data_IF_849598994429
#
_entry.id   IF_849598994429
#
_cell.length_a   1.000
_cell.length_b   1.000
_cell.length_c   1.000
_cell.angle_alpha   90.00
_cell.angle_beta   90.00
_cell.angle_gamma   90.00
#
_symmetry.space_group_name_H-M   'P 1'
#
loop_
_entity.id
_entity.type
_entity.pdbx_description
1 polymer ?
#
# COMPACT_ATOMS: atom_id res chain seq x y z
N UNK A 1 -8.78 -13.93 -4.01
CA UNK A 1 -8.62 -13.83 -2.12
C UNK A 1 -9.57 -12.38 -1.92
N UNK A 2 -10.58 -12.68 -1.03
CA UNK A 2 -11.68 -11.55 -0.69
C UNK A 2 -10.81 -10.79 0.62
N UNK A 3 -10.60 -9.38 0.45
CA UNK A 3 -9.60 -8.48 1.46
C UNK A 3 -10.70 -8.39 2.64
N UNK A 4 -10.56 -9.06 3.63
CA UNK A 4 -11.24 -8.64 4.76
C UNK A 4 -10.63 -7.18 5.69
N UNK A 5 -11.28 -6.04 5.45
CA UNK A 5 -10.76 -4.75 6.64
C UNK A 5 -11.50 -5.33 7.93
N UNK A 6 -10.45 -4.96 9.03
CA UNK A 6 -10.83 -5.28 10.32
C UNK A 6 -11.63 -4.43 10.86
N UNK A 7 -11.30 -2.92 10.78
CA UNK A 7 -12.20 -1.84 10.86
C UNK A 7 -11.14 -0.57 10.28
N UNK A 8 -11.97 0.37 10.01
CA UNK A 8 -11.29 1.21 9.54
C UNK A 8 -10.24 2.17 10.45
N UNK A 9 -10.46 2.16 11.56
CA UNK A 9 -9.60 2.73 12.52
C UNK A 9 -8.22 1.63 12.90
N UNK A 10 -8.08 1.02 12.00
CA UNK A 10 -6.66 -0.29 11.91
C UNK A 10 -6.59 -0.29 10.44
N UNK A 11 -6.73 0.08 9.77
CA UNK A 11 -6.59 0.78 8.46
C UNK A 11 -5.46 1.56 7.86
N UNK A 12 -4.83 2.18 9.14
CA UNK A 12 -3.60 3.46 9.10
C UNK A 12 -2.35 2.63 8.97
N UNK A 13 -1.22 3.28 8.63
CA UNK A 13 0.00 2.49 8.47
C UNK A 13 0.62 2.43 9.50
N UNK A 14 0.41 3.05 10.63
CA UNK A 14 0.99 2.83 11.91
C UNK A 14 0.48 1.23 12.64
N UNK A 15 -0.64 1.31 12.49
CA UNK A 15 -1.43 0.28 13.37
C UNK A 15 -1.13 -1.23 12.00
N UNK A 16 -0.57 -1.26 10.63
CA UNK A 16 -0.16 -1.67 9.35
C UNK A 16 1.35 -2.46 10.22
N UNK A 17 2.07 -1.19 10.51
CA UNK A 17 3.49 -1.43 11.07
C UNK A 17 3.22 -2.25 12.18
N UNK A 18 2.72 -2.27 13.47
CA UNK A 18 2.77 -2.30 14.37
C UNK A 18 2.56 -4.32 14.25
N UNK A 19 1.26 -4.29 13.55
CA UNK A 19 1.18 -5.60 12.97
C UNK A 19 2.07 -6.90 12.58
N UNK A 20 3.19 -6.02 11.43
CA UNK A 20 3.56 -6.80 11.05
C UNK A 20 4.98 -6.66 11.87
N UNK A 21 5.25 -6.07 13.12
CA UNK A 21 6.29 -6.12 14.05
C UNK A 21 5.73 -7.47 14.68
N UNK A 22 4.25 -7.38 15.45
CA UNK A 22 3.80 -8.66 16.33
C UNK A 22 4.24 -10.18 15.14
N UNK A 23 3.57 -10.27 13.78
CA UNK A 23 3.77 -10.99 12.84
C UNK A 23 5.24 -12.17 13.02
N UNK A 24 6.13 -11.02 12.73
CA UNK A 24 7.55 -11.42 12.78
C UNK A 24 7.87 -12.04 14.25
N UNK A 25 7.59 -11.71 14.93
CA UNK A 25 7.56 -12.39 16.15
C UNK A 25 7.13 -13.70 16.09
N UNK A 26 5.85 -13.80 15.62
CA UNK A 26 5.31 -15.06 15.75
C UNK A 26 5.51 -16.32 15.01
N UNK A 27 6.62 -16.10 13.82
CA UNK A 27 6.75 -16.87 13.16
C UNK A 27 7.41 -16.42 11.82
N UNK A 28 7.82 -17.36 10.94
CA UNK A 28 8.20 -17.28 9.71
C UNK A 28 7.66 -16.55 8.18
N UNK A 29 7.27 -15.11 8.77
CA UNK A 29 6.55 -14.25 7.95
C UNK A 29 8.20 -13.45 7.46
N UNK A 30 9.06 -13.84 6.25
CA UNK A 30 9.99 -13.29 6.07
C UNK A 30 9.61 -12.07 5.49
N UNK A 31 8.71 -11.86 4.57
CA UNK A 31 8.36 -10.12 3.62
C UNK A 31 7.51 -9.74 3.87
N UNK A 32 7.07 -9.51 5.24
CA UNK A 32 5.33 -8.38 5.05
C UNK A 32 5.90 -6.91 4.39
N UNK A 33 4.96 -6.55 4.40
CA UNK A 33 4.76 -5.33 3.05
C UNK A 33 3.19 -4.40 3.47
N UNK A 34 3.50 -3.64 3.80
CA UNK A 34 2.36 -2.23 3.75
C UNK A 34 2.10 -2.12 2.28
N UNK A 35 1.07 -2.27 2.06
CA UNK A 35 -0.04 -1.99 0.12
C UNK A 35 -0.97 -1.07 0.74
N UNK A 36 -0.72 0.04 -0.27
CA UNK A 36 -2.00 1.04 -0.81
C UNK A 36 -2.13 1.26 -1.63
N UNK A 37 -3.87 1.63 -1.80
CA UNK A 37 -4.31 2.47 -3.44
C UNK A 37 -3.60 4.11 -3.49
N UNK A 38 -2.51 3.56 -4.60
CA UNK A 38 -1.86 4.85 -5.22
C UNK A 38 -1.86 4.99 -6.70
N UNK A 39 -1.64 5.61 -7.06
CA UNK A 39 -0.98 5.55 -8.67
C UNK A 39 -0.11 4.82 -9.09
N UNK A 40 -0.50 4.02 -10.06
CA UNK A 40 0.94 3.12 -10.49
C UNK A 40 1.97 4.20 -11.65
N UNK A 41 3.41 3.39 -11.00
CA UNK A 41 4.25 3.93 -11.72
C UNK A 41 5.04 3.08 -12.58
N UNK A 42 5.34 3.66 -13.87
CA UNK A 42 6.10 3.16 -14.46
C UNK A 42 7.61 2.85 -14.14
N UNK A 43 8.33 2.03 -14.76
CA UNK A 43 9.69 1.34 -14.52
C UNK A 43 11.01 3.00 -14.43
N UNK A 44 10.38 4.21 -14.70
CA UNK A 44 10.83 5.63 -14.68
C UNK A 44 10.34 6.29 -13.75
N UNK A 45 9.47 5.85 -13.01
CA UNK A 45 8.54 6.30 -12.08
C UNK A 45 7.53 7.07 -12.36
N UNK A 46 7.54 7.78 -13.59
CA UNK A 46 6.26 8.38 -13.80
C UNK A 46 4.50 7.62 -13.89
N UNK A 47 3.66 8.58 -13.44
CA UNK A 47 2.08 7.87 -13.30
C UNK A 47 2.14 7.15 -14.50
N UNK A 48 1.05 5.87 -14.55
CA UNK A 48 0.46 5.17 -15.66
C UNK A 48 -0.32 6.19 -15.86
N UNK A 49 -1.25 6.72 -17.25
CA UNK A 49 -1.99 6.96 -17.44
C UNK A 49 -3.17 6.04 -18.34
N UNK A 50 -4.47 6.27 -18.07
CA UNK A 50 -5.38 5.27 -18.70
C UNK A 50 -5.45 6.30 -20.36
N UNK A 51 -5.55 5.55 -21.35
CA UNK A 51 -5.14 6.22 -22.83
C UNK A 51 -6.62 6.52 -22.95
N UNK A 52 -7.61 6.13 -21.86
CA UNK A 52 -9.26 6.99 -22.85
C UNK A 52 -9.40 7.95 -21.77
N UNK A 53 -9.08 8.06 -20.26
CA UNK A 53 -9.22 9.20 -19.76
C UNK A 53 -8.02 10.05 -19.53
N UNK A 54 -6.67 9.64 -20.02
CA UNK A 54 -5.71 10.50 -19.30
C UNK A 54 -5.23 10.55 -17.79
N UNK A 55 -6.40 9.78 -17.18
CA UNK A 55 -5.92 9.73 -15.38
C UNK A 55 -5.27 9.32 -15.12
N UNK A 56 -4.12 9.32 -13.96
CA UNK A 56 -3.68 8.26 -13.25
C UNK A 56 -4.76 6.94 -12.76
N UNK A 57 -3.88 5.38 -13.18
CA UNK A 57 -4.07 4.16 -13.50
C UNK A 57 -4.00 3.58 -11.74
N UNK A 58 -5.67 3.74 -10.70
CA UNK A 58 -4.92 3.61 -9.62
C UNK A 58 -4.82 2.19 -9.18
N UNK A 59 -3.77 1.51 -8.69
CA UNK A 59 -3.78 0.08 -8.10
C UNK A 59 -3.44 0.38 -6.67
N UNK A 60 -2.87 -1.36 -6.46
CA UNK A 60 -2.17 -1.26 -5.23
C UNK A 60 -0.22 -1.35 -5.49
N UNK A 61 0.04 -0.24 -4.68
CA UNK A 61 1.50 0.07 -4.53
C UNK A 61 2.00 -0.33 -3.15
N UNK A 62 3.31 -0.64 -3.42
CA UNK A 62 3.97 -0.37 -2.21
C UNK A 62 3.85 0.92 -0.96
N UNK A 63 3.75 0.71 0.15
CA UNK A 63 3.73 2.00 0.95
C UNK A 63 4.97 2.83 1.26
N UNK A 64 5.28 3.46 1.33
CA UNK A 64 6.35 4.86 1.40
C UNK A 64 5.62 5.94 2.54
N UNK A 65 6.89 6.10 3.53
CA UNK A 65 6.55 7.07 4.42
C UNK A 65 6.29 8.46 3.68
N UNK A 66 7.34 9.10 2.95
CA UNK A 66 7.18 9.81 1.53
C UNK A 66 5.90 9.66 1.13
N UNK A 67 4.88 9.38 0.76
CA UNK A 67 3.67 9.32 -0.32
C UNK A 67 2.69 9.79 0.26
N UNK A 68 2.91 9.69 2.10
CA UNK A 68 1.58 10.16 2.65
C UNK A 68 1.94 11.73 2.93
N UNK A 69 2.90 12.40 2.36
CA UNK A 69 3.25 14.12 3.01
C UNK A 69 2.50 14.61 1.82
N UNK A 70 1.22 14.62 0.87
CA UNK A 70 0.81 14.92 0.20
C UNK A 70 -0.64 14.91 0.46
N UNK A 71 -1.35 15.40 1.57
CA UNK A 71 -2.92 15.69 1.70
C UNK A 71 -2.81 16.41 2.72
#
# INVERSE_FOLDING_TARGET
MKVKRLSDLFDTPQHARQFIELAKKAGACRDLKIRCKAALLDEKGKKILSPKTRMPVIGWADWTPESHKAA
#
